data_IF_277005670520
#
_entry.id   IF_277005670520
#
_cell.length_a   1.000
_cell.length_b   1.000
_cell.length_c   1.000
_cell.angle_alpha   90.00
_cell.angle_beta   90.00
_cell.angle_gamma   90.00
#
_symmetry.space_group_name_H-M   'P 1'
#
loop_
_entity.id
_entity.type
_entity.pdbx_description
1 polymer ?
#
# COMPACT_ATOMS: atom_id res chain seq x y z
N UNK A 1 -17.66 -3.27 -51.39
CA UNK A 1 -16.22 -4.23 -51.40
C UNK A 1 -15.31 -4.49 -50.08
N UNK A 2 -16.05 -5.17 -48.97
CA UNK A 2 -15.42 -5.42 -48.23
C UNK A 2 -14.10 -6.39 -48.65
N UNK A 3 -12.73 -5.95 -48.75
CA UNK A 3 -11.80 -6.95 -48.80
C UNK A 3 -11.30 -7.88 -47.34
N UNK A 4 -11.90 -8.55 -47.78
CA UNK A 4 -11.52 -9.79 -46.56
C UNK A 4 -10.45 -9.95 -46.48
N UNK A 5 -9.56 -8.83 -45.74
CA UNK A 5 -8.46 -9.48 -45.30
C UNK A 5 -8.17 -10.99 -44.68
N UNK A 6 -6.98 -11.37 -45.42
CA UNK A 6 -7.15 -12.81 -45.24
C UNK A 6 -6.36 -12.91 -44.16
N UNK A 7 -6.25 -12.60 -42.88
CA UNK A 7 -5.46 -12.35 -42.04
C UNK A 7 -4.36 -13.77 -41.77
N UNK A 8 -4.82 -14.91 -41.94
CA UNK A 8 -3.99 -16.12 -42.04
C UNK A 8 -2.43 -16.41 -43.20
N UNK A 9 -2.65 -15.06 -44.08
CA UNK A 9 -1.98 -15.11 -45.11
C UNK A 9 -0.88 -13.96 -44.56
N UNK A 10 -1.20 -12.89 -43.85
CA UNK A 10 -0.71 -11.91 -43.35
C UNK A 10 0.28 -12.61 -42.31
N UNK A 11 -0.05 -13.50 -41.39
CA UNK A 11 0.58 -14.20 -40.10
C UNK A 11 1.54 -15.17 -40.94
N UNK A 12 1.14 -16.00 -42.15
CA UNK A 12 2.45 -16.73 -42.66
C UNK A 12 3.17 -16.10 -42.90
N UNK A 13 3.31 -14.42 -43.74
CA UNK A 13 4.12 -13.84 -44.07
C UNK A 13 4.96 -13.16 -43.11
N UNK A 14 4.17 -12.94 -42.04
CA UNK A 14 5.54 -12.25 -40.84
C UNK A 14 6.17 -13.06 -40.59
N UNK A 15 6.41 -14.26 -40.61
CA UNK A 15 7.15 -14.93 -39.51
C UNK A 15 7.06 -14.84 -38.17
N UNK A 16 7.17 -15.90 -37.19
CA UNK A 16 6.90 -15.74 -35.96
C UNK A 16 8.02 -14.93 -34.64
N UNK A 17 9.14 -14.53 -35.79
CA UNK A 17 10.10 -13.71 -34.95
C UNK A 17 10.67 -12.43 -35.87
N UNK A 18 9.07 -12.01 -36.56
CA UNK A 18 9.88 -10.92 -37.28
C UNK A 18 10.27 -9.76 -36.38
N UNK A 19 11.08 -8.65 -36.63
CA UNK A 19 11.68 -7.91 -36.04
C UNK A 19 10.20 -6.64 -35.44
N UNK A 20 9.15 -6.24 -36.37
CA UNK A 20 8.13 -5.72 -35.56
C UNK A 20 7.67 -6.10 -34.03
N UNK A 21 7.28 -7.51 -34.27
CA UNK A 21 6.93 -8.57 -33.39
C UNK A 21 7.26 -8.10 -32.16
N UNK A 22 8.72 -8.52 -32.06
CA UNK A 22 9.87 -9.30 -31.12
C UNK A 22 10.31 -7.38 -30.16
N UNK A 23 9.76 -5.98 -31.16
CA UNK A 23 10.00 -5.19 -30.83
C UNK A 23 8.50 -4.48 -30.11
N UNK A 24 7.70 -4.92 -30.60
CA UNK A 24 6.10 -4.81 -29.95
C UNK A 24 6.36 -5.68 -28.60
N UNK A 25 6.89 -6.72 -28.29
CA UNK A 25 6.97 -7.73 -27.31
C UNK A 25 7.82 -7.13 -25.88
N UNK A 26 9.27 -6.25 -26.91
CA UNK A 26 9.85 -5.78 -25.91
C UNK A 26 9.64 -4.27 -24.64
N UNK A 27 8.35 -3.73 -26.04
CA UNK A 27 7.92 -2.57 -25.52
C UNK A 27 7.17 -3.17 -24.14
N UNK A 28 5.69 -3.89 -24.39
CA UNK A 28 5.27 -4.31 -23.28
C UNK A 28 5.71 -5.51 -22.42
N UNK A 29 6.93 -5.98 -22.55
CA UNK A 29 7.76 -6.00 -21.93
C UNK A 29 8.35 -4.58 -20.53
N UNK A 30 8.93 -4.01 -21.38
CA UNK A 30 9.24 -2.86 -20.57
C UNK A 30 8.14 -1.83 -19.88
N UNK A 31 6.65 -2.33 -20.37
CA UNK A 31 5.64 -1.20 -19.91
C UNK A 31 5.16 -1.92 -18.44
N UNK A 32 5.13 -3.37 -18.71
CA UNK A 32 5.18 -4.46 -17.58
C UNK A 32 6.14 -4.25 -16.31
N UNK A 33 6.97 -3.87 -16.19
CA UNK A 33 8.23 -3.94 -14.94
C UNK A 33 7.83 -2.94 -14.29
N UNK A 34 7.18 -1.71 -14.28
CA UNK A 34 7.15 -0.62 -13.52
C UNK A 34 5.75 -1.32 -12.98
N UNK A 35 4.80 -1.79 -13.17
CA UNK A 35 3.53 -2.75 -12.87
C UNK A 35 3.81 -3.60 -11.52
N UNK A 36 4.82 -4.49 -12.45
CA UNK A 36 5.16 -5.37 -11.50
C UNK A 36 6.31 -4.99 -9.82
N UNK A 37 7.24 -3.42 -10.12
CA UNK A 37 7.56 -3.14 -8.90
C UNK A 37 6.53 -2.17 -8.44
N UNK A 38 5.45 -1.86 -8.92
CA UNK A 38 4.55 -1.24 -8.09
C UNK A 38 3.70 -2.12 -7.07
N UNK A 39 3.74 -3.28 -7.36
CA UNK A 39 3.01 -4.40 -6.51
C UNK A 39 3.57 -4.64 -5.30
N UNK A 40 5.04 -4.82 -5.71
CA UNK A 40 6.48 -4.96 -4.58
C UNK A 40 6.71 -3.51 -3.75
N UNK A 41 6.77 -2.70 -4.14
CA UNK A 41 7.42 -1.34 -3.86
C UNK A 41 6.38 -0.59 -2.36
N UNK A 42 4.95 -1.49 -1.98
CA UNK A 42 4.09 -1.54 -0.55
C UNK A 42 5.34 -2.01 0.13
N UNK A 43 6.37 -3.19 0.12
CA UNK A 43 6.94 -4.00 0.92
C UNK A 43 8.24 -2.46 1.48
N UNK A 44 8.55 -2.12 0.32
CA UNK A 44 9.44 -1.17 0.87
C UNK A 44 9.08 -0.06 1.78
N UNK A 45 8.20 0.53 0.95
CA UNK A 45 7.16 1.49 1.85
C UNK A 45 6.28 1.28 2.85
N UNK A 46 6.30 0.02 3.33
CA UNK A 46 5.86 -0.21 4.67
C UNK A 46 6.67 -1.05 5.59
N UNK A 47 7.71 -0.50 5.32
CA UNK A 47 9.12 -0.88 6.26
C UNK A 47 8.45 -0.23 7.72
N UNK A 48 8.24 -1.09 9.02
CA UNK A 48 8.61 -1.43 10.11
C UNK A 48 9.52 -0.74 10.88
N UNK A 49 9.83 0.25 11.35
CA UNK A 49 11.47 0.75 11.98
C UNK A 49 10.99 -0.08 13.76
N UNK A 50 11.92 -0.49 14.77
CA UNK A 50 11.98 -0.22 15.94
C UNK A 50 11.42 0.97 16.63
N UNK A 51 9.99 0.76 17.66
CA UNK A 51 9.45 1.81 18.19
C UNK A 51 8.83 1.31 19.60
N UNK A 52 8.71 2.38 20.10
CA UNK A 52 8.51 2.15 21.82
C UNK A 52 7.42 2.98 21.92
N UNK A 53 7.12 2.66 22.98
CA UNK A 53 5.85 4.03 23.35
C UNK A 53 6.22 5.33 23.57
N UNK A 54 5.37 6.31 23.45
CA UNK A 54 5.65 8.02 23.70
C UNK A 54 6.39 8.02 25.11
N UNK A 55 6.93 9.13 25.79
CA UNK A 55 7.43 9.31 26.62
C UNK A 55 5.52 9.99 27.78
N UNK A 56 5.33 9.41 28.91
CA UNK A 56 4.09 9.79 30.16
C UNK A 56 5.12 11.19 30.46
N UNK A 57 5.47 12.40 30.57
CA UNK A 57 6.29 13.53 30.78
C UNK A 57 5.18 14.36 31.27
N UNK A 58 4.60 14.81 32.69
CA UNK A 58 4.68 13.87 33.10
C UNK A 58 2.84 14.16 33.68
N UNK A 59 2.33 13.03 34.04
CA UNK A 59 0.71 12.52 35.23
C UNK A 59 -0.10 13.69 34.91
N UNK A 60 -1.06 13.37 34.17
CA UNK A 60 -2.43 13.35 34.16
C UNK A 60 -3.31 12.59 34.74
N UNK A 61 -2.50 11.70 35.76
CA UNK A 61 -3.54 11.24 36.33
C UNK A 61 -3.96 11.78 37.43
N UNK A 62 -5.16 12.21 37.47
CA UNK A 62 -5.83 12.92 38.95
C UNK A 62 -5.01 12.31 40.45
N UNK A 63 -3.95 12.46 40.86
CA UNK A 63 -3.66 12.22 42.08
C UNK A 63 -4.22 11.25 43.49
N UNK A 64 -4.17 10.22 43.00
CA UNK A 64 -4.11 9.30 44.39
C UNK A 64 -2.60 9.36 44.49
N UNK A 65 -1.93 9.56 45.66
CA UNK A 65 -0.82 9.48 46.76
C UNK A 65 0.04 8.27 46.37
N UNK A 66 0.48 7.94 45.06
CA UNK A 66 0.94 6.81 45.10
C UNK A 66 2.08 7.41 44.02
N UNK A 67 3.31 7.23 44.52
CA UNK A 67 4.83 7.13 43.80
C UNK A 67 4.48 6.64 42.60
N UNK A 68 5.03 6.94 41.45
CA UNK A 68 5.21 5.66 40.70
C UNK A 68 7.08 5.50 41.34
N UNK A 69 7.33 4.30 41.19
CA UNK A 69 8.87 4.07 41.33
C UNK A 69 9.71 3.77 39.85
N UNK A 70 8.60 3.02 39.19
CA UNK A 70 9.49 3.23 37.34
C UNK A 70 8.28 2.89 36.71
N UNK A 71 9.01 3.29 35.02
CA UNK A 71 8.16 3.19 34.66
C UNK A 71 9.21 1.86 32.99
N UNK A 72 8.39 1.13 32.66
CA UNK A 72 9.19 0.38 31.84
C UNK A 72 8.00 0.41 30.55
N UNK A 73 8.73 0.70 29.49
CA UNK A 73 8.28 0.87 28.34
C UNK A 73 8.62 -0.21 27.24
N UNK A 74 7.37 -1.16 26.96
CA UNK A 74 7.51 -1.85 26.02
C UNK A 74 7.17 -1.38 24.49
N UNK A 75 7.12 -2.35 23.64
CA UNK A 75 6.95 -1.87 22.37
C UNK A 75 5.01 -1.70 22.04
N UNK A 76 4.73 -2.22 23.02
CA UNK A 76 3.36 -2.04 22.72
C UNK A 76 1.88 -1.65 24.00
N UNK A 77 2.83 -1.60 24.98
CA UNK A 77 2.13 -1.41 26.12
C UNK A 77 3.06 -0.40 27.63
N UNK A 78 2.98 0.12 28.51
CA UNK A 78 3.86 0.79 29.23
C UNK A 78 3.07 -0.15 30.70
N UNK A 79 4.07 0.11 31.11
CA UNK A 79 3.90 -0.89 32.61
C UNK A 79 4.65 0.12 33.72
N UNK A 80 3.32 0.61 34.36
CA UNK A 80 3.58 1.24 35.00
C UNK A 80 3.69 0.64 36.86
N UNK A 81 4.79 0.81 37.49
CA UNK A 81 4.93 0.46 38.58
C UNK A 81 5.01 1.38 40.22
N UNK A 82 4.10 1.10 41.08
CA UNK A 82 3.93 2.07 42.00
C UNK A 82 4.82 1.20 43.35
N UNK A 83 5.17 1.97 44.19
CA UNK A 83 5.64 1.96 45.61
C UNK A 83 4.49 2.04 46.94
N UNK A 84 3.64 0.70 46.60
CA UNK A 84 2.98 0.81 47.98
C UNK A 84 3.04 -0.59 48.87
N UNK A 85 3.00 -0.64 50.07
CA UNK A 85 2.48 -1.60 51.33
C UNK A 85 2.94 -3.08 50.32
N UNK A 86 1.82 -3.08 49.52
CA UNK A 86 1.99 -4.28 48.21
C UNK A 86 2.45 -3.97 47.08
N UNK A 87 3.55 -3.77 46.36
CA UNK A 87 3.73 -3.64 45.30
C UNK A 87 3.19 -3.95 44.13
N UNK A 88 2.53 -3.12 43.18
CA UNK A 88 1.68 -3.46 42.51
C UNK A 88 1.68 -3.05 40.86
N UNK A 89 1.22 -3.69 39.72
CA UNK A 89 1.84 -3.20 38.24
C UNK A 89 0.23 -2.89 36.99
N UNK A 90 0.25 -2.05 36.67
CA UNK A 90 -0.81 -1.55 36.06
C UNK A 90 0.10 -1.39 34.45
N UNK A 91 -0.86 -2.23 33.87
CA UNK A 91 0.26 -2.43 32.41
C UNK A 91 -1.09 -1.61 31.10
N UNK A 92 -1.07 -1.02 30.58
CA UNK A 92 -1.90 -0.43 29.85
C UNK A 92 -1.84 -0.12 28.62
N UNK A 93 -2.14 -0.28 27.53
CA UNK A 93 -2.09 0.52 25.98
C UNK A 93 -1.29 1.53 25.70
N UNK A 94 -0.05 2.36 25.11
CA UNK A 94 0.29 3.80 24.95
C UNK A 94 -0.58 4.45 24.54
N UNK A 95 -1.14 5.19 26.07
CA UNK A 95 -2.05 6.77 25.59
C UNK A 95 -1.71 7.92 24.76
N UNK A 96 -0.20 7.74 24.49
CA UNK A 96 0.39 9.13 24.15
C UNK A 96 0.62 9.05 22.43
N UNK A 97 0.63 7.55 21.73
CA UNK A 97 1.55 7.24 20.98
C UNK A 97 2.20 6.28 21.12
N UNK A 98 3.02 6.33 19.89
CA UNK A 98 4.32 5.77 19.65
C UNK A 98 5.69 6.82 18.87
N UNK A 99 6.93 6.61 19.65
CA UNK A 99 8.05 6.87 18.98
C UNK A 99 8.65 6.22 18.25
N UNK A 100 8.95 6.65 16.99
CA UNK A 100 10.06 5.48 15.99
C UNK A 100 11.26 5.92 16.74
N UNK A 101 12.28 4.66 16.54
CA UNK A 101 13.92 5.43 16.31
C UNK A 101 14.26 5.28 14.76
N UNK A 102 13.27 5.71 14.27
CA UNK A 102 13.92 6.37 12.87
C UNK A 102 12.93 7.79 12.57
N UNK A 103 13.02 8.46 11.29
CA UNK A 103 12.31 9.82 11.36
C UNK A 103 10.72 9.33 10.92
N UNK A 104 9.75 9.63 11.30
CA UNK A 104 8.67 10.01 11.18
C UNK A 104 7.45 9.39 9.58
N UNK A 105 8.27 10.10 9.01
CA UNK A 105 8.28 10.20 7.76
C UNK A 105 8.94 9.00 6.46
N UNK A 106 9.30 8.09 7.77
CA UNK A 106 10.46 7.20 6.45
C UNK A 106 9.14 6.44 6.04
N UNK A 107 8.12 5.87 6.27
CA UNK A 107 7.25 5.16 5.86
C UNK A 107 5.43 5.66 6.18
N UNK A 108 4.98 4.86 5.94
CA UNK A 108 3.41 5.18 5.64
C UNK A 108 2.56 4.22 7.12
N UNK A 109 3.86 3.48 7.74
CA UNK A 109 3.54 2.76 8.96
C UNK A 109 4.12 3.59 10.18
N UNK A 110 5.08 4.78 10.10
CA UNK A 110 5.16 5.60 11.11
C UNK A 110 4.47 6.63 10.88
N UNK A 111 4.31 7.38 9.72
CA UNK A 111 3.29 8.60 9.45
C UNK A 111 1.83 8.77 10.41
N UNK A 112 1.56 7.29 10.14
CA UNK A 112 -0.47 7.10 10.76
C UNK A 112 -0.36 6.09 11.65
N UNK A 113 1.11 5.66 12.51
CA UNK A 113 1.11 4.72 13.96
C UNK A 113 0.40 3.68 13.63
N UNK A 114 0.61 3.15 12.32
CA UNK A 114 -0.27 1.67 12.05
C UNK A 114 0.54 0.68 13.08
N UNK A 115 0.81 0.94 14.35
CA UNK A 115 1.38 -0.36 14.78
C UNK A 115 0.40 -0.88 15.90
N UNK A 116 0.72 -1.71 16.73
CA UNK A 116 -0.04 -2.62 17.56
C UNK A 116 -1.40 -3.31 16.97
N UNK A 117 -1.90 -2.38 17.70
CA UNK A 117 -3.81 -2.86 17.36
C UNK A 117 -3.77 -2.43 15.84
N UNK A 118 -3.62 -1.67 15.70
CA UNK A 118 -3.62 -1.16 14.03
C UNK A 118 -2.35 -1.42 13.23
N UNK A 119 -1.91 -2.84 13.72
CA UNK A 119 -1.17 -3.14 12.74
C UNK A 119 -1.73 -4.05 11.43
N UNK A 120 -3.01 -4.50 11.74
CA UNK A 120 -3.78 -5.14 10.90
C UNK A 120 -4.03 -4.06 9.48
N UNK A 121 -4.18 -2.73 10.14
CA UNK A 121 -4.41 -1.93 9.05
C UNK A 121 -3.58 -1.48 7.58
N UNK A 122 -2.66 -2.17 8.14
CA UNK A 122 -1.36 -2.57 6.88
C UNK A 122 -1.62 -3.49 5.98
N UNK A 123 -2.09 -4.64 6.07
CA UNK A 123 -2.52 -6.05 5.53
C UNK A 123 -4.18 -5.29 4.83
N UNK A 124 -4.91 -4.53 5.65
CA UNK A 124 -6.23 -4.24 5.11
C UNK A 124 -5.49 -3.41 3.44
N UNK A 125 -4.68 -2.31 3.78
CA UNK A 125 -4.22 -1.79 2.43
C UNK A 125 -4.08 -2.54 1.47
N UNK A 126 -3.33 -3.79 1.80
CA UNK A 126 -2.86 -4.73 0.71
C UNK A 126 -3.72 -5.33 0.01
N UNK A 127 -4.76 -5.94 1.03
CA UNK A 127 -6.10 -6.66 0.77
C UNK A 127 -7.09 -5.96 -0.55
N UNK A 128 -7.14 -4.56 0.38
CA UNK A 128 -8.23 -3.71 -0.39
C UNK A 128 -7.36 -3.83 -2.53
N UNK A 129 -6.36 -3.38 -2.52
CA UNK A 129 -5.55 -3.16 -3.65
C UNK A 129 -5.63 -4.72 -4.22
N UNK A 130 -5.70 -5.65 -3.92
CA UNK A 130 -6.06 -6.98 -4.48
C UNK A 130 -7.22 -7.02 -4.69
N UNK A 131 -8.23 -6.33 -4.23
CA UNK A 131 -9.89 -6.88 -4.27
C UNK A 131 -10.32 -5.50 -5.77
N UNK A 132 -9.15 -4.29 -5.53
CA UNK A 132 -9.23 -3.81 -6.54
C UNK A 132 -8.59 -4.29 -7.60
N UNK A 133 -7.92 -5.07 -8.11
CA UNK A 133 -7.17 -5.85 -9.18
C UNK A 133 -8.45 -6.95 -9.79
N UNK A 134 -8.52 -7.84 -9.12
CA UNK A 134 -10.15 -8.04 -9.16
C UNK A 134 -10.82 -7.89 -10.07
N UNK A 135 -11.80 -6.55 -9.47
CA UNK A 135 -12.72 -5.91 -9.82
C UNK A 135 -12.22 -5.04 -11.48
N UNK A 136 -11.20 -4.97 -11.71
CA UNK A 136 -10.55 -3.94 -12.74
C UNK A 136 -10.17 -5.30 -13.72
N UNK A 137 -10.08 -6.67 -13.50
CA UNK A 137 -9.76 -7.67 -14.14
C UNK A 137 -11.22 -7.67 -15.14
N UNK A 138 -12.33 -7.89 -14.11
CA UNK A 138 -13.57 -8.66 -14.88
C UNK A 138 -13.90 -7.09 -15.56
N UNK A 139 -13.79 -5.65 -15.32
CA UNK A 139 -14.42 -5.05 -15.93
C UNK A 139 -13.57 -4.44 -17.08
N UNK A 140 -12.38 -4.52 -17.44
CA UNK A 140 -11.30 -4.28 -18.27
C UNK A 140 -11.17 -5.51 -19.40
N UNK A 141 -11.23 -6.70 -18.98
CA UNK A 141 -12.33 -7.44 -20.10
C UNK A 141 -12.82 -7.16 -21.02
N UNK A 142 -14.59 -6.52 -20.63
CA UNK A 142 -15.39 -6.22 -21.49
C UNK A 142 -15.03 -5.01 -22.22
N UNK A 143 -14.18 -4.32 -21.47
CA UNK A 143 -13.87 -2.81 -22.16
C UNK A 143 -12.71 -3.15 -22.85
N UNK A 144 -11.79 -4.31 -23.10
CA UNK A 144 -10.76 -4.33 -24.44
C UNK A 144 -10.93 -4.95 -25.13
N UNK A 145 -12.28 -5.80 -25.03
CA UNK A 145 -12.67 -5.84 -26.39
C UNK A 145 -14.01 -5.25 -27.14
N UNK A 146 -14.36 -3.85 -26.68
CA UNK A 146 -14.83 -2.91 -27.29
C UNK A 146 -14.15 -1.79 -27.60
N UNK A 147 -13.25 -1.36 -27.08
CA UNK A 147 -12.23 0.13 -27.11
C UNK A 147 -10.88 -0.45 -27.87
N UNK A 148 -10.75 -1.84 -28.13
CA UNK A 148 -9.87 -2.23 -27.98
C UNK A 148 -8.03 -2.60 -26.90
N UNK A 149 -7.37 -3.86 -26.95
CA UNK A 149 -6.12 -3.45 -26.19
C UNK A 149 -5.58 -2.88 -26.39
N UNK A 150 -4.99 -2.09 -26.95
CA UNK A 150 -3.64 -0.85 -27.02
C UNK A 150 -4.29 0.42 -26.62
N UNK A 151 -5.44 0.65 -26.85
CA UNK A 151 -5.87 1.87 -26.13
C UNK A 151 -6.24 1.45 -24.96
N UNK A 152 -6.75 0.39 -24.35
CA UNK A 152 -7.09 0.57 -23.02
C UNK A 152 -5.70 0.38 -21.82
N UNK A 153 -4.92 -0.18 -22.56
CA UNK A 153 -3.34 -0.86 -22.03
C UNK A 153 -2.78 1.02 -21.48
N UNK A 154 -2.63 2.06 -23.07
CA UNK A 154 -2.67 3.38 -22.43
C UNK A 154 -3.06 3.72 -21.60
N UNK A 155 -4.45 3.92 -21.69
CA UNK A 155 -5.48 4.77 -20.87
C UNK A 155 -4.88 4.30 -19.42
N UNK A 156 -4.97 2.69 -19.09
CA UNK A 156 -4.57 2.78 -17.49
C UNK A 156 -3.59 3.07 -17.09
N UNK A 157 -2.20 3.15 -17.94
CA UNK A 157 -1.38 3.27 -16.89
C UNK A 157 -0.95 5.26 -16.94
N UNK A 158 -2.16 5.71 -18.01
CA UNK A 158 -1.85 7.00 -17.66
C UNK A 158 -3.34 7.26 -16.46
N UNK A 159 -4.05 6.34 -15.98
CA UNK A 159 -4.98 6.80 -15.12
C UNK A 159 -4.24 6.48 -14.03
N UNK A 160 -2.67 5.43 -13.73
CA UNK A 160 -1.74 5.22 -12.64
C UNK A 160 -1.54 6.03 -12.15
N UNK A 161 -1.00 6.31 -13.14
CA UNK A 161 -0.02 8.04 -13.25
C UNK A 161 -0.59 8.45 -12.34
N UNK A 162 -1.74 9.01 -12.88
CA UNK A 162 -2.80 10.70 -12.04
C UNK A 162 -3.36 9.68 -10.98
N UNK A 163 -3.36 8.38 -10.57
CA UNK A 163 -3.82 8.09 -9.18
C UNK A 163 -2.37 7.98 -8.15
N UNK A 164 -1.45 7.43 -8.68
CA UNK A 164 -0.14 8.05 -8.17
C UNK A 164 0.10 9.43 -7.28
N UNK A 165 -0.26 10.42 -8.18
CA UNK A 165 0.05 11.79 -8.16
C UNK A 165 -0.71 11.93 -6.68
N UNK A 166 -2.36 11.58 -7.50
CA UNK A 166 -3.15 12.22 -5.71
C UNK A 166 -3.11 11.76 -4.65
N UNK A 167 -2.27 10.32 -4.80
CA UNK A 167 -1.77 9.91 -3.60
C UNK A 167 -0.92 10.37 -2.60
N UNK A 168 -0.04 10.96 -3.33
CA UNK A 168 1.43 11.81 -2.57
C UNK A 168 0.78 12.82 -2.10
N UNK A 169 -0.54 13.13 -1.86
CA UNK A 169 -1.00 14.51 -1.80
C UNK A 169 -2.03 14.17 -0.10
N UNK A 170 -2.75 13.21 -0.03
CA UNK A 170 -3.80 12.71 0.70
C UNK A 170 -2.87 12.38 2.48
N UNK A 171 -2.97 13.35 2.96
CA UNK A 171 -2.61 13.37 4.05
C UNK A 171 -3.91 12.09 5.24
N UNK A 172 -4.94 11.77 4.66
CA UNK A 172 -5.91 10.94 5.71
C UNK A 172 -5.95 9.30 5.13
N UNK A 173 -5.52 7.95 5.96
CA UNK A 173 -5.29 7.24 5.57
C UNK A 173 -6.30 6.69 4.83
N UNK A 174 -7.92 6.89 5.30
CA UNK A 174 -8.89 6.57 4.39
C UNK A 174 -9.17 6.88 2.93
N UNK A 175 -8.30 7.73 2.69
CA UNK A 175 -8.50 8.20 1.28
C UNK A 175 -6.96 7.44 0.54
N UNK A 176 -6.04 7.25 1.30
CA UNK A 176 -5.12 6.27 0.89
C UNK A 176 -5.30 4.85 0.31
N UNK A 177 -6.39 4.45 1.47
CA UNK A 177 -6.53 3.03 1.10
C UNK A 177 -7.81 3.11 -0.23
N UNK A 178 -8.39 3.95 -0.63
CA UNK A 178 -9.57 4.09 -1.76
C UNK A 178 -8.52 4.14 -3.00
N UNK A 179 -8.12 5.27 -2.43
CA UNK A 179 -7.03 5.46 -4.04
C UNK A 179 -6.11 3.98 -4.29
N UNK A 180 -6.10 3.16 -3.25
CA UNK A 180 -4.97 2.15 -3.36
C UNK A 180 -6.02 1.03 -4.26
N UNK A 181 -7.35 0.85 -3.89
CA UNK A 181 -8.14 0.56 -4.60
C UNK A 181 -8.34 0.77 -5.62
N UNK A 182 -8.73 1.92 -6.20
CA UNK A 182 -8.76 2.41 -7.81
C UNK A 182 -7.51 2.16 -8.37
N UNK A 183 -6.46 2.41 -7.22
CA UNK A 183 -4.95 1.98 -8.52
C UNK A 183 -4.73 0.64 -8.71
N UNK A 184 -4.96 -0.53 -7.92
CA UNK A 184 -6.04 -1.76 -8.01
C UNK A 184 -6.20 -2.05 -9.28
N UNK A 185 -7.39 -1.89 -9.35
CA UNK A 185 -8.42 -1.63 -10.80
C UNK A 185 -7.82 -1.34 -11.91
N UNK A 186 -6.48 -0.10 -12.14
CA UNK A 186 -6.31 0.60 -12.98
C UNK A 186 -4.72 -0.30 -13.72
N UNK A 187 -4.33 -1.02 -12.73
CA UNK A 187 -3.22 -1.95 -12.73
C UNK A 187 -3.64 -3.09 -13.70
N UNK A 188 -4.88 -4.37 -12.83
CA UNK A 188 -5.31 -4.84 -13.95
C UNK A 188 -5.70 -4.84 -15.40
N UNK A 189 -5.64 -3.68 -15.24
CA UNK A 189 -6.32 -3.54 -17.42
C UNK A 189 -5.54 -4.03 -18.47
N UNK A 190 -5.38 -5.32 -18.86
CA UNK A 190 -4.05 -5.22 -19.60
C UNK A 190 -4.71 -6.28 -20.44
#
# INVERSE_FOLDING_TARGET
>A
MEQNLDVDEIWRALRPWGLYQIRQMAFMWAANLPCSVHLLAVVFIGYRPGFHCADILPVRFNASNDTISDVTYNECSVTLSYNLTNSSRTTDSCPNGYKYNAHDDVSFVTEWGLVCDESAKVDISQSLMLLGQGVGGFLCTGLSDKFGRKTVHIGSHVTIFVLCLITSFIPSYVGYITLRFFTGMAVEAV
#
